data_IF_921660636401
#
_entry.id   IF_921660636401
#
_cell.length_a   1.000
_cell.length_b   1.000
_cell.length_c   1.000
_cell.angle_alpha   90.00
_cell.angle_beta   90.00
_cell.angle_gamma   90.00
#
_symmetry.space_group_name_H-M   'P 1'
#
loop_
_entity.id
_entity.type
_entity.pdbx_description
1 polymer ?
#
# COMPACT_ATOMS: atom_id res chain seq x y z
N UNK A 1 -44.91 4.49 -4.03
CA UNK A 1 -43.86 3.64 -3.24
C UNK A 1 -43.99 4.79 -2.02
N UNK A 2 -45.01 3.57 -0.88
CA UNK A 2 -45.17 4.17 0.74
C UNK A 2 -43.45 3.97 1.18
N UNK A 3 -43.50 4.73 2.17
CA UNK A 3 -42.47 4.84 2.70
C UNK A 3 -42.79 4.27 3.71
N UNK A 4 -42.18 2.73 4.52
CA UNK A 4 -41.78 2.39 5.58
C UNK A 4 -40.89 3.08 6.94
N UNK A 5 -41.83 3.79 7.52
CA UNK A 5 -41.18 4.11 8.34
C UNK A 5 -40.51 3.62 9.87
N UNK A 6 -39.09 2.93 9.46
CA UNK A 6 -38.86 2.24 10.91
C UNK A 6 -38.27 3.05 12.12
N UNK A 7 -38.96 2.24 13.20
CA UNK A 7 -38.16 2.85 14.45
C UNK A 7 -37.93 2.57 15.04
N UNK A 8 -36.94 1.96 14.72
CA UNK A 8 -35.53 1.12 15.58
C UNK A 8 -34.24 1.46 15.58
N UNK A 9 -34.21 2.12 14.63
CA UNK A 9 -32.19 2.76 14.48
C UNK A 9 -31.80 4.32 14.72
N UNK A 10 -30.99 4.08 15.16
CA UNK A 10 -30.38 5.31 15.36
C UNK A 10 -29.51 5.61 13.55
N UNK A 11 -29.90 6.35 13.08
CA UNK A 11 -29.33 6.64 11.48
C UNK A 11 -27.71 7.26 12.51
N UNK A 12 -26.58 6.71 11.96
CA UNK A 12 -25.40 7.27 12.90
C UNK A 12 -24.70 8.13 11.59
N UNK A 13 -25.41 9.53 11.69
CA UNK A 13 -24.56 10.53 10.41
C UNK A 13 -23.73 11.20 11.29
N UNK A 14 -22.50 11.12 10.47
CA UNK A 14 -21.27 12.08 10.25
C UNK A 14 -21.54 12.77 9.68
N UNK A 15 -21.54 14.40 10.28
CA UNK A 15 -22.05 15.51 9.55
C UNK A 15 -20.45 16.26 8.83
N UNK A 16 -21.38 17.11 7.58
CA UNK A 16 -20.23 17.48 6.33
C UNK A 16 -18.68 17.01 6.28
N UNK A 17 -18.36 16.26 5.44
CA UNK A 17 -17.21 16.00 5.02
C UNK A 17 -18.02 16.63 3.26
N UNK A 18 -17.95 17.71 2.72
CA UNK A 18 -18.00 17.62 1.42
C UNK A 18 -18.36 16.46 0.31
N UNK A 19 -19.67 16.29 0.13
CA UNK A 19 -20.19 15.93 -1.51
C UNK A 19 -19.21 14.61 -1.79
N UNK A 20 -18.97 13.64 -0.91
CA UNK A 20 -18.42 12.70 -1.30
C UNK A 20 -19.62 11.10 -0.32
N UNK A 21 -19.71 10.40 -1.00
CA UNK A 21 -20.84 9.33 -0.75
C UNK A 21 -20.21 8.58 0.63
N UNK A 22 -20.19 9.28 1.62
CA UNK A 22 -20.15 7.91 2.51
C UNK A 22 -21.27 7.11 2.76
N UNK A 23 -20.61 5.97 2.98
CA UNK A 23 -21.58 4.64 2.02
C UNK A 23 -22.00 4.12 3.46
N UNK A 24 -23.50 4.47 3.90
CA UNK A 24 -23.93 4.15 5.40
C UNK A 24 -24.28 2.43 5.79
N UNK A 25 -23.94 1.63 6.28
CA UNK A 25 -24.81 1.02 6.82
C UNK A 25 -26.45 1.39 7.23
N UNK A 26 -27.08 0.14 5.84
CA UNK A 26 -28.40 0.48 6.02
C UNK A 26 -28.96 -1.10 6.81
N UNK A 27 -29.59 -0.87 8.18
CA UNK A 27 -30.14 -2.27 8.65
C UNK A 27 -31.44 -2.14 7.52
N UNK A 28 -31.72 -3.51 7.04
CA UNK A 28 -33.14 -3.48 6.61
C UNK A 28 -33.54 -5.18 7.85
N UNK A 29 -34.63 -4.43 8.62
CA UNK A 29 -35.42 -5.25 9.44
C UNK A 29 -36.19 -6.58 8.72
N UNK A 30 -36.15 -7.83 8.71
CA UNK A 30 -36.92 -8.89 7.49
C UNK A 30 -38.09 -9.67 8.98
N UNK A 31 -38.75 -9.89 9.16
CA UNK A 31 -39.99 -10.55 9.91
C UNK A 31 -39.97 -12.11 9.53
N UNK A 32 -39.76 -13.05 10.10
CA UNK A 32 -39.44 -14.35 10.26
C UNK A 32 -40.74 -14.55 9.43
N UNK A 33 -41.70 -14.27 9.90
CA UNK A 33 -43.23 -14.59 9.65
C UNK A 33 -43.39 -14.08 8.49
N UNK A 34 -42.73 -13.42 7.79
CA UNK A 34 -42.99 -12.78 6.43
C UNK A 34 -42.43 -13.83 5.47
N UNK A 35 -41.39 -14.65 5.86
CA UNK A 35 -40.81 -15.26 5.12
C UNK A 35 -41.24 -16.96 5.33
N UNK A 36 -41.29 -17.50 6.87
CA UNK A 36 -42.20 -18.71 6.89
C UNK A 36 -43.73 -18.49 7.35
N UNK A 37 -44.41 -17.41 7.52
CA UNK A 37 -45.28 -17.20 7.88
C UNK A 37 -45.50 -17.43 9.34
N UNK A 38 -46.70 -17.27 9.97
CA UNK A 38 -46.88 -16.73 11.03
C UNK A 38 -46.87 -17.37 12.10
N UNK A 39 -46.40 -18.56 12.06
CA UNK A 39 -46.30 -19.46 13.35
C UNK A 39 -44.48 -19.59 13.30
N UNK A 40 -44.02 -18.49 12.78
CA UNK A 40 -42.63 -17.83 13.19
C UNK A 40 -42.41 -16.35 13.39
N UNK A 41 -41.84 -16.68 14.81
CA UNK A 41 -41.53 -15.63 15.50
C UNK A 41 -39.87 -14.87 15.14
N UNK A 42 -39.93 -13.44 15.45
CA UNK A 42 -38.85 -12.91 15.62
C UNK A 42 -38.31 -12.29 14.51
N UNK A 43 -37.43 -11.48 14.22
CA UNK A 43 -36.58 -11.11 12.72
C UNK A 43 -34.97 -10.81 12.97
N UNK A 44 -34.59 -10.65 11.98
CA UNK A 44 -33.55 -10.93 11.11
C UNK A 44 -33.22 -9.53 11.03
N UNK A 45 -31.72 -8.59 11.34
CA UNK A 45 -31.95 -7.58 10.93
C UNK A 45 -30.28 -7.52 9.85
N UNK A 46 -30.44 -7.39 8.62
CA UNK A 46 -29.56 -7.53 7.32
C UNK A 46 -29.05 -6.09 7.35
N UNK A 47 -27.75 -6.21 7.54
CA UNK A 47 -26.62 -5.20 7.65
C UNK A 47 -25.73 -4.97 6.50
N UNK A 48 -26.41 -4.19 5.13
CA UNK A 48 -25.24 -4.29 4.33
C UNK A 48 -23.86 -3.30 4.85
N UNK A 49 -22.88 -3.80 4.51
CA UNK A 49 -22.15 -3.31 4.92
C UNK A 49 -21.21 -2.72 3.85
N UNK A 50 -20.61 -1.28 3.75
CA UNK A 50 -19.58 -0.88 2.21
C UNK A 50 -18.29 -1.45 2.18
N UNK A 51 -18.31 -1.98 1.13
CA UNK A 51 -17.40 -2.51 0.54
C UNK A 51 -15.58 -1.98 1.02
N UNK A 52 -15.23 -2.78 1.71
CA UNK A 52 -13.60 -2.26 2.72
C UNK A 52 -12.94 -2.43 1.57
N UNK A 53 -11.74 -1.22 1.23
CA UNK A 53 -10.77 -0.97 0.33
C UNK A 53 -10.57 -1.33 -1.17
N UNK A 54 -12.40 -0.35 -1.40
CA UNK A 54 -12.73 -0.05 -3.33
C UNK A 54 -12.93 1.66 -3.52
N UNK A 55 -12.35 2.26 -2.21
CA UNK A 55 -12.62 3.86 -2.65
C UNK A 55 -11.03 3.86 -2.76
N UNK A 56 -11.38 4.87 -4.28
CA UNK A 56 -9.98 5.46 -4.56
C UNK A 56 -9.90 6.57 -3.35
N UNK A 57 -10.51 6.77 -2.69
CA UNK A 57 -10.47 7.79 -1.39
C UNK A 57 -9.87 7.49 -0.32
N UNK A 58 -8.96 7.11 0.22
CA UNK A 58 -8.97 6.65 1.79
C UNK A 58 -9.51 7.29 2.89
N UNK A 59 -10.00 8.70 2.98
CA UNK A 59 -11.08 8.99 3.97
C UNK A 59 -12.14 8.04 4.08
N UNK A 60 -12.90 7.73 2.78
CA UNK A 60 -13.91 7.31 2.70
C UNK A 60 -13.86 5.84 3.37
N UNK A 61 -13.00 5.27 2.78
CA UNK A 61 -12.34 3.34 3.58
C UNK A 61 -12.30 3.75 5.09
N UNK A 62 -11.66 4.72 5.31
CA UNK A 62 -11.65 5.05 6.89
C UNK A 62 -12.56 5.62 7.67
N UNK A 63 -13.80 6.33 6.94
CA UNK A 63 -14.85 6.27 8.02
C UNK A 63 -16.16 5.47 7.64
N UNK A 64 -16.10 4.88 6.75
CA UNK A 64 -16.95 3.75 6.40
C UNK A 64 -16.55 2.72 7.18
N UNK A 65 -15.10 1.88 7.54
CA UNK A 65 -14.66 1.16 8.23
C UNK A 65 -14.94 1.22 9.98
N UNK A 66 -15.22 2.31 10.04
CA UNK A 66 -15.38 3.07 11.91
C UNK A 66 -16.46 2.86 11.59
N UNK A 67 -17.57 3.48 10.87
CA UNK A 67 -18.82 3.12 11.36
C UNK A 67 -19.52 1.79 11.27
N UNK A 68 -18.55 1.06 10.44
CA UNK A 68 -19.15 -0.46 10.52
C UNK A 68 -18.98 -0.97 11.63
N UNK A 69 -17.53 -1.04 12.20
CA UNK A 69 -17.51 -1.76 13.27
C UNK A 69 -17.98 -0.90 14.35
N UNK A 70 -17.99 0.25 15.18
CA UNK A 70 -18.95 0.82 15.67
C UNK A 70 -20.27 0.22 15.63
N UNK A 71 -20.50 0.10 14.80
CA UNK A 71 -21.97 -0.29 14.50
C UNK A 71 -21.75 -1.66 14.72
N UNK A 72 -21.39 -2.61 14.89
CA UNK A 72 -20.64 -4.01 15.19
C UNK A 72 -20.72 -4.31 16.44
N UNK A 73 -20.03 -3.38 17.17
CA UNK A 73 -19.68 -3.67 18.85
C UNK A 73 -20.65 -3.24 19.29
N UNK A 74 -21.83 -2.14 19.21
CA UNK A 74 -23.30 -2.69 19.65
C UNK A 74 -24.10 -3.58 19.62
N UNK A 75 -23.71 -4.54 19.22
CA UNK A 75 -24.50 -5.49 18.82
C UNK A 75 -24.35 -6.66 19.53
N UNK A 76 -25.75 -7.32 19.71
CA UNK A 76 -25.54 -8.13 20.94
C UNK A 76 -24.57 -9.55 20.31
N UNK A 77 -25.03 -10.03 19.07
CA UNK A 77 -24.18 -10.67 18.17
C UNK A 77 -24.24 -11.06 17.11
N UNK A 78 -23.56 -11.30 16.80
CA UNK A 78 -22.98 -11.04 14.47
C UNK A 78 -22.89 -12.66 14.07
N UNK A 79 -23.62 -12.71 12.85
CA UNK A 79 -23.77 -13.84 12.12
C UNK A 79 -23.05 -13.13 10.82
N UNK A 80 -21.96 -13.67 10.47
CA UNK A 80 -20.87 -13.53 9.01
C UNK A 80 -21.50 -13.98 7.57
N UNK A 81 -21.94 -13.18 6.83
CA UNK A 81 -22.71 -13.38 5.22
C UNK A 81 -21.42 -13.32 4.60
N UNK A 82 -20.08 -13.86 4.20
CA UNK A 82 -19.02 -13.53 3.30
C UNK A 82 -19.12 -13.73 2.58
N UNK A 83 -19.69 -12.83 1.18
CA UNK A 83 -20.11 -13.03 0.05
C UNK A 83 -19.12 -13.22 -0.77
N UNK A 84 -18.72 -13.61 -2.15
CA UNK A 84 -18.35 -13.42 -3.31
C UNK A 84 -18.46 -13.87 -4.28
N UNK A 85 -18.56 -13.22 -5.24
CA UNK A 85 -18.80 -13.35 -7.10
C UNK A 85 -18.07 -15.05 -7.45
N UNK A 86 -18.96 -15.78 -8.07
CA UNK A 86 -18.21 -17.13 -8.72
C UNK A 86 -16.93 -16.33 -10.13
N UNK A 87 -17.33 -14.94 -10.18
CA UNK A 87 -16.66 -14.63 -11.32
C UNK A 87 -15.02 -14.09 -10.46
N UNK A 88 -14.65 -13.66 -9.56
CA UNK A 88 -13.83 -13.38 -8.46
C UNK A 88 -12.84 -14.82 -8.13
N UNK A 89 -12.97 -15.47 -8.21
CA UNK A 89 -12.69 -17.07 -8.32
C UNK A 89 -11.70 -17.48 -9.16
N UNK A 90 -12.36 -16.77 -10.62
CA UNK A 90 -11.89 -17.46 -12.04
C UNK A 90 -10.60 -16.19 -12.37
N UNK A 91 -10.93 -14.56 -11.79
CA UNK A 91 -9.70 -13.91 -11.79
C UNK A 91 -8.71 -13.90 -10.98
N UNK A 92 -7.65 -14.87 -11.27
CA UNK A 92 -6.66 -15.00 -10.51
C UNK A 92 -6.75 -15.10 -8.84
N UNK A 93 -7.86 -15.31 -8.87
CA UNK A 93 -8.35 -16.13 -7.12
C UNK A 93 -8.02 -14.98 -6.27
N UNK A 94 -7.84 -13.86 -6.22
CA UNK A 94 -7.77 -12.07 -6.13
C UNK A 94 -8.70 -11.32 -4.96
N UNK A 95 -9.86 -12.36 -5.41
CA UNK A 95 -11.28 -12.05 -4.98
C UNK A 95 -11.34 -12.51 -3.25
N UNK A 96 -10.83 -13.88 -3.90
CA UNK A 96 -11.53 -14.69 -2.59
C UNK A 96 -9.67 -14.52 -1.22
N UNK A 97 -8.67 -14.03 -1.71
CA UNK A 97 -7.67 -13.92 -0.61
C UNK A 97 -7.92 -12.95 0.05
N UNK A 98 -8.73 -11.34 -0.81
CA UNK A 98 -9.03 -10.05 -0.38
C UNK A 98 -10.15 -10.38 0.26
N UNK A 99 -11.23 -11.41 0.28
CA UNK A 99 -12.24 -11.00 1.03
C UNK A 99 -11.78 -12.12 2.89
N UNK A 100 -11.19 -13.14 2.50
CA UNK A 100 -10.43 -13.88 3.79
C UNK A 100 -9.89 -12.50 4.35
N UNK A 101 -8.82 -11.89 3.84
CA UNK A 101 -7.65 -11.25 4.46
C UNK A 101 -8.99 -10.24 4.90
N UNK A 102 -9.54 -9.61 4.18
CA UNK A 102 -10.36 -8.71 4.95
C UNK A 102 -10.99 -9.23 6.18
N UNK A 103 -11.80 -10.40 6.52
CA UNK A 103 -12.14 -11.06 7.52
C UNK A 103 -11.15 -11.25 8.91
N UNK A 104 -9.95 -11.80 8.69
CA UNK A 104 -9.05 -11.96 8.95
C UNK A 104 -8.51 -10.55 10.28
N UNK A 105 -8.60 -9.33 9.27
CA UNK A 105 -8.18 -7.99 10.02
C UNK A 105 -9.39 -7.91 10.71
N UNK A 106 -10.89 -7.89 10.50
CA UNK A 106 -11.77 -7.57 11.17
C UNK A 106 -12.21 -8.17 12.54
N UNK A 107 -11.76 -9.08 12.30
CA UNK A 107 -12.14 -10.61 13.50
C UNK A 107 -10.95 -10.87 14.35
N UNK A 108 -10.18 -10.56 15.44
CA UNK A 108 -10.03 -11.44 16.16
C UNK A 108 -9.90 -12.82 16.69
N UNK A 109 -9.10 -13.29 15.95
CA UNK A 109 -9.10 -14.92 16.47
C UNK A 109 -9.67 -15.37 15.64
N UNK A 110 -10.13 -14.94 14.49
CA UNK A 110 -10.95 -15.62 13.83
C UNK A 110 -11.20 -17.22 13.60
N UNK A 111 -9.92 -17.70 13.57
CA UNK A 111 -9.58 -19.26 13.57
C UNK A 111 -10.59 -20.22 14.59
N UNK A 112 -10.93 -19.62 15.32
CA UNK A 112 -12.15 -19.61 16.87
C UNK A 112 -13.46 -19.53 16.52
N UNK A 113 -13.79 -18.60 15.53
CA UNK A 113 -15.12 -18.19 14.84
C UNK A 113 -15.41 -18.62 13.82
N UNK A 114 -14.81 -19.79 12.95
CA UNK A 114 -15.05 -20.36 11.72
C UNK A 114 -17.03 -20.44 11.71
N UNK A 115 -17.54 -21.19 12.73
CA UNK A 115 -18.43 -21.53 13.08
C UNK A 115 -19.71 -20.53 12.69
N UNK A 116 -18.82 -19.29 12.79
CA UNK A 116 -20.36 -17.99 12.83
C UNK A 116 -20.43 -17.29 11.42
N UNK A 117 -19.39 -18.13 10.37
CA UNK A 117 -19.33 -17.45 8.91
C UNK A 117 -20.25 -18.38 8.57
N UNK A 118 -20.88 -17.55 7.21
CA UNK A 118 -21.29 -18.27 6.50
C UNK A 118 -20.52 -17.78 4.98
N UNK A 119 -19.96 -18.96 4.15
CA UNK A 119 -19.96 -18.30 2.63
C UNK A 119 -20.87 -18.33 1.82
N UNK A 120 -21.03 -17.52 0.84
CA UNK A 120 -22.47 -17.01 0.19
C UNK A 120 -21.03 -17.03 -1.13
N UNK A 121 -21.44 -17.35 -2.40
CA UNK A 121 -21.46 -17.28 -3.83
C UNK A 121 -22.38 -16.97 -5.03
N UNK A 122 -22.22 -15.96 -5.41
CA UNK A 122 -23.01 -15.19 -6.52
C UNK A 122 -22.69 -15.39 -7.78
N UNK A 123 -23.47 -14.85 -8.69
CA UNK A 123 -23.22 -15.32 -9.92
C UNK A 123 -22.23 -16.46 -10.50
N UNK A 124 -22.70 -17.69 -9.93
CA UNK A 124 -21.98 -18.87 -10.22
C UNK A 124 -23.10 -19.64 -11.41
N UNK A 125 -22.40 -19.85 -12.49
CA UNK A 125 -22.80 -20.72 -12.91
C UNK A 125 -23.86 -22.37 -12.20
N UNK A 126 -24.60 -22.65 -12.86
CA UNK A 126 -25.35 -24.09 -12.48
C UNK A 126 -24.28 -25.31 -12.15
N UNK A 127 -23.32 -25.64 -13.23
CA UNK A 127 -22.49 -26.59 -13.64
C UNK A 127 -21.34 -26.25 -12.60
N UNK A 128 -21.00 -24.82 -12.19
CA UNK A 128 -19.50 -24.49 -11.20
C UNK A 128 -19.63 -25.46 -10.58
N UNK A 129 -18.44 -26.28 -10.14
CA UNK A 129 -17.64 -26.76 -8.75
C UNK A 129 -16.80 -25.45 -7.84
N UNK A 130 -17.53 -24.99 -7.07
CA UNK A 130 -17.03 -24.05 -6.08
C UNK A 130 -16.05 -24.78 -5.56
N UNK A 131 -16.46 -25.99 -4.85
CA UNK A 131 -15.32 -26.64 -3.96
C UNK A 131 -13.83 -26.85 -4.97
N UNK A 132 -13.94 -27.42 -6.29
CA UNK A 132 -12.82 -27.69 -7.25
C UNK A 132 -12.26 -26.39 -7.28
N UNK A 133 -12.66 -25.46 -7.21
CA UNK A 133 -12.12 -23.76 -7.51
C UNK A 133 -11.64 -23.64 -6.22
N UNK A 134 -12.09 -23.75 -5.44
CA UNK A 134 -11.13 -23.70 -4.08
C UNK A 134 -10.09 -24.52 -3.63
N UNK A 135 -10.40 -25.44 -3.85
CA UNK A 135 -8.82 -26.64 -4.01
C UNK A 135 -7.79 -26.42 -4.93
N UNK A 136 -8.15 -25.72 -6.32
CA UNK A 136 -7.50 -25.51 -7.02
C UNK A 136 -6.44 -24.00 -6.71
N UNK A 137 -7.28 -23.01 -5.94
CA UNK A 137 -6.57 -21.62 -5.31
C UNK A 137 -5.34 -22.37 -4.36
N UNK A 138 -6.22 -23.32 -3.39
CA UNK A 138 -5.63 -23.66 -2.64
C UNK A 138 -3.93 -24.07 -2.77
N UNK A 139 -4.27 -25.12 -4.04
CA UNK A 139 -2.75 -25.42 -4.53
C UNK A 139 -2.02 -24.34 -5.02
N UNK A 140 -2.45 -23.53 -5.80
CA UNK A 140 -1.55 -22.11 -6.04
C UNK A 140 -0.97 -21.65 -5.23
N UNK A 141 -1.41 -21.09 -4.19
CA UNK A 141 -1.23 -20.51 -3.17
C UNK A 141 -0.15 -21.14 -2.34
N UNK A 142 0.06 -22.32 -1.89
CA UNK A 142 0.84 -23.16 -1.03
C UNK A 142 2.67 -22.64 -1.10
N UNK A 143 2.55 -22.61 -2.64
CA UNK A 143 4.25 -22.18 -2.91
C UNK A 143 4.58 -20.74 -2.46
N UNK A 144 4.00 -19.68 -2.23
CA UNK A 144 3.85 -18.42 -2.33
C UNK A 144 3.97 -17.84 -1.02
N UNK A 145 3.75 -18.91 0.45
CA UNK A 145 3.41 -17.80 1.39
C UNK A 145 4.51 -18.36 3.06
N UNK A 146 4.32 -17.68 3.94
CA UNK A 146 5.64 -17.62 5.26
C UNK A 146 4.29 -18.09 6.46
N UNK A 147 5.09 -18.05 7.73
CA UNK A 147 4.13 -18.53 8.53
C UNK A 147 2.75 -17.73 8.81
N UNK A 148 2.40 -15.89 8.73
CA UNK A 148 1.82 -15.16 8.47
C UNK A 148 0.66 -15.90 7.84
N UNK A 149 0.86 -16.53 6.51
CA UNK A 149 -0.49 -17.48 5.98
C UNK A 149 -0.87 -18.61 6.90
N UNK A 150 -0.58 -18.95 7.99
CA UNK A 150 -1.56 -20.22 8.39
C UNK A 150 -2.77 -19.70 9.02
N UNK A 151 -3.32 -18.84 9.72
CA UNK A 151 -4.58 -18.45 9.88
C UNK A 151 -5.44 -18.11 8.78
N UNK A 152 -4.38 -17.87 7.47
CA UNK A 152 -5.21 -17.34 5.97
C UNK A 152 -5.75 -18.95 5.42
N UNK A 153 -4.79 -19.61 5.35
CA UNK A 153 -4.80 -20.60 4.80
C UNK A 153 -5.94 -21.83 6.23
N UNK A 154 -5.99 -21.62 7.53
CA UNK A 154 -7.31 -22.31 8.34
C UNK A 154 -8.53 -21.65 7.52
N UNK A 155 -8.81 -20.03 7.44
CA UNK A 155 -10.07 -20.03 6.82
C UNK A 155 -11.01 -20.39 5.22
N UNK A 156 -9.35 -20.67 4.63
CA UNK A 156 -9.81 -20.79 3.27
C UNK A 156 -10.18 -22.28 3.10
N UNK A 157 -9.44 -23.35 4.21
CA UNK A 157 -9.39 -24.69 4.31
C UNK A 157 -11.01 -24.84 4.72
N UNK A 158 -11.39 -23.82 5.93
CA UNK A 158 -12.98 -24.11 6.39
C UNK A 158 -13.77 -23.58 5.50
N UNK A 159 -13.76 -22.75 4.24
CA UNK A 159 -14.42 -22.18 3.17
C UNK A 159 -14.29 -23.70 2.36
N UNK A 160 -13.28 -24.28 2.35
CA UNK A 160 -13.37 -25.41 1.15
C UNK A 160 -14.05 -26.81 2.18
N UNK A 161 -14.18 -26.46 3.04
CA UNK A 161 -14.68 -27.80 3.87
C UNK A 161 -16.54 -27.41 4.14
N UNK A 162 -17.28 -26.57 4.25
CA UNK A 162 -17.80 -25.58 4.20
C UNK A 162 -18.81 -26.20 2.72
N UNK A 163 -18.06 -26.04 1.81
CA UNK A 163 -18.62 -26.34 0.21
C UNK A 163 -18.72 -27.99 0.35
N UNK A 164 -18.11 -28.41 0.77
CA UNK A 164 -18.27 -30.38 0.66
C UNK A 164 -19.45 -30.47 1.75
N UNK A 165 -19.73 -29.85 2.74
CA UNK A 165 -20.86 -30.40 3.61
C UNK A 165 -22.30 -29.62 3.81
N UNK A 166 -22.27 -28.73 2.31
CA UNK A 166 -23.37 -27.83 2.13
C UNK A 166 -23.85 -26.90 2.84
N UNK A 167 -22.72 -26.51 3.63
CA UNK A 167 -23.04 -25.31 4.42
C UNK A 167 -22.60 -23.96 3.85
N UNK A 168 -21.63 -23.68 2.45
CA UNK A 168 -21.29 -22.93 1.98
C UNK A 168 -22.58 -22.83 0.87
N UNK A 169 -22.97 -21.70 0.25
CA UNK A 169 -24.26 -21.54 -0.66
C UNK A 169 -23.68 -20.94 -1.98
N UNK A 170 -24.95 -21.55 -2.72
CA UNK A 170 -24.92 -20.88 -4.17
C UNK A 170 -26.25 -19.71 -4.17
N UNK A 171 -26.22 -18.44 -3.91
CA UNK A 171 -27.15 -17.56 -3.74
C UNK A 171 -27.34 -17.02 -5.22
N UNK A 172 -28.65 -17.10 -5.68
CA UNK A 172 -28.75 -16.30 -7.03
C UNK A 172 -30.21 -15.01 -5.73
N UNK A 173 -29.69 -14.15 -6.23
CA UNK A 173 -30.24 -13.15 -5.41
C UNK A 173 -31.83 -12.51 -6.26
N UNK A 174 -31.77 -12.67 -7.47
CA UNK A 174 -32.90 -12.76 -8.51
C UNK A 174 -33.83 -13.63 -8.40
N UNK A 175 -33.86 -15.37 -8.86
CA UNK A 175 -34.78 -15.98 -8.37
C UNK A 175 -34.21 -17.19 -7.35
N UNK A 176 -33.44 -16.85 -6.43
CA UNK A 176 -33.23 -18.05 -5.37
C UNK A 176 -34.26 -17.64 -4.36
N UNK A 177 -35.24 -18.90 -3.58
CA UNK A 177 -35.59 -18.79 -2.91
C UNK A 177 -35.11 -18.18 -1.15
N UNK A 178 -35.18 -16.95 -0.76
CA UNK A 178 -34.67 -16.37 0.62
C UNK A 178 -35.01 -17.46 1.88
N UNK A 179 -36.30 -18.33 1.80
CA UNK A 179 -36.54 -19.13 2.56
C UNK A 179 -35.01 -19.86 3.36
N UNK A 180 -34.63 -20.76 2.07
CA UNK A 180 -33.54 -21.74 2.42
C UNK A 180 -32.24 -20.96 2.94
N UNK A 181 -31.81 -19.56 2.47
CA UNK A 181 -31.16 -18.93 3.04
C UNK A 181 -31.19 -18.70 4.27
N UNK A 182 -32.38 -18.13 4.58
CA UNK A 182 -32.59 -18.02 6.43
C UNK A 182 -32.97 -18.83 6.74
N UNK A 183 -33.06 -20.11 6.31
CA UNK A 183 -33.52 -21.50 7.67
C UNK A 183 -31.53 -21.85 7.88
N UNK A 184 -30.73 -21.89 6.76
CA UNK A 184 -29.26 -21.97 6.73
C UNK A 184 -28.76 -21.25 8.18
N UNK A 185 -28.97 -19.61 8.10
CA UNK A 185 -28.31 -18.92 8.72
C UNK A 185 -28.85 -19.22 10.27
N UNK A 186 -30.15 -19.75 10.48
CA UNK A 186 -30.88 -20.07 12.21
C UNK A 186 -29.69 -20.32 12.61
N UNK A 187 -29.17 -21.77 11.89
CA UNK A 187 -28.86 -22.86 12.62
C UNK A 187 -27.30 -22.42 12.90
N UNK A 188 -26.68 -21.16 12.09
CA UNK A 188 -25.33 -20.67 12.86
C UNK A 188 -24.91 -20.02 13.45
N UNK A 189 -23.77 -20.18 14.31
CA UNK A 189 -23.64 -19.61 15.98
C UNK A 189 -23.60 -18.39 15.64
N UNK A 190 -23.51 -17.37 16.33
CA UNK A 190 -23.48 -16.19 16.45
C UNK A 190 -22.25 -15.95 17.41
N UNK A 191 -21.31 -15.02 16.85
CA UNK A 191 -20.49 -14.24 17.75
C UNK A 191 -20.95 -13.35 18.85
N UNK A 192 -21.22 -13.88 20.09
CA UNK A 192 -21.15 -13.19 21.04
C UNK A 192 -20.36 -11.99 21.70
N UNK A 193 -20.70 -10.85 21.89
CA UNK A 193 -20.37 -9.83 22.49
C UNK A 193 -19.16 -9.34 21.54
N UNK A 194 -19.61 -8.60 19.83
CA UNK A 194 -19.01 -8.38 19.15
C UNK A 194 -18.07 -7.13 19.14
N UNK A 195 -18.00 -6.42 20.31
CA UNK A 195 -17.36 -5.11 21.25
C UNK A 195 -15.98 -5.68 21.30
N UNK A 196 -15.56 -7.20 21.96
CA UNK A 196 -14.52 -7.89 22.49
C UNK A 196 -13.50 -8.08 21.12
N UNK A 197 -14.16 -8.61 20.14
CA UNK A 197 -13.97 -9.40 18.97
C UNK A 197 -13.52 -8.64 17.93
N UNK A 198 -14.80 -7.21 16.95
CA UNK A 198 -14.34 -6.88 15.88
C UNK A 198 -13.16 -5.86 16.07
N UNK A 199 -12.46 -5.82 15.17
CA UNK A 199 -11.42 -4.79 15.28
C UNK A 199 -11.49 -3.86 13.94
N UNK A 200 -11.24 -2.43 14.37
CA UNK A 200 -10.92 -1.74 13.60
C UNK A 200 -9.81 -2.00 12.44
N UNK A 201 -9.69 -2.51 11.02
CA UNK A 201 -9.09 -2.70 10.28
C UNK A 201 -9.01 -1.71 8.99
N UNK A 202 -7.96 -0.91 8.75
CA UNK A 202 -7.91 -0.13 7.69
C UNK A 202 -6.75 -1.10 7.18
N UNK A 203 -6.58 -1.35 6.11
CA UNK A 203 -5.52 -1.14 5.29
C UNK A 203 -5.77 -0.29 4.14
N UNK A 204 -4.22 0.74 4.88
CA UNK A 204 -3.94 2.14 4.00
C UNK A 204 -2.69 1.59 3.10
N UNK A 205 -3.00 0.16 2.70
CA UNK A 205 -2.22 0.07 1.64
C UNK A 205 -2.14 0.83 0.68
N UNK A 206 -3.31 2.01 0.18
CA UNK A 206 -3.08 2.84 -0.55
C UNK A 206 -1.52 4.06 -0.63
N UNK A 207 -1.98 3.97 1.06
CA UNK A 207 -0.68 4.96 1.83
C UNK A 207 1.33 4.18 1.22
N UNK A 208 0.48 2.96 1.41
CA UNK A 208 1.87 1.96 1.22
C UNK A 208 2.17 1.98 -0.27
N UNK A 209 1.21 1.49 -0.65
CA UNK A 209 1.52 1.50 -2.32
C UNK A 209 2.17 3.27 -3.05
N UNK A 210 1.54 4.22 -2.54
CA UNK A 210 1.94 5.26 -2.75
C UNK A 210 3.67 6.08 -2.43
N UNK A 211 4.13 5.60 -1.13
CA UNK A 211 4.77 5.31 -0.78
C UNK A 211 6.26 4.57 -1.39
N UNK A 212 5.94 3.11 -1.35
CA UNK A 212 6.79 2.38 -2.54
C UNK A 212 6.81 2.39 -4.12
N UNK A 213 5.60 3.15 -4.27
CA UNK A 213 5.87 4.42 -5.62
C UNK A 213 6.78 5.56 -5.84
N UNK A 214 7.08 5.83 -5.08
CA UNK A 214 8.18 7.30 -4.45
C UNK A 214 6.84 8.65 -4.73
N UNK A 215 5.59 7.94 -4.41
CA UNK A 215 4.57 9.19 -4.53
C UNK A 215 4.37 9.74 -3.23
N UNK A 216 5.19 10.65 -2.94
CA UNK A 216 4.90 11.10 -1.81
C UNK A 216 3.99 12.26 -1.59
N UNK A 217 3.84 12.57 -2.56
CA UNK A 217 2.70 13.81 -2.60
C UNK A 217 1.37 12.98 -2.52
N UNK A 218 1.00 11.68 -3.03
CA UNK A 218 0.16 11.46 -2.85
C UNK A 218 -0.29 10.77 -1.26
N UNK A 219 0.82 10.03 -0.83
CA UNK A 219 0.99 10.00 0.29
C UNK A 219 0.90 10.64 1.66
N UNK A 220 1.51 12.00 1.63
CA UNK A 220 1.28 12.96 2.30
C UNK A 220 -0.31 13.68 1.85
N UNK A 221 -1.15 14.07 0.82
CA UNK A 221 -2.21 14.20 1.08
C UNK A 221 -2.74 12.72 1.72
N UNK A 222 -3.18 11.55 1.49
CA UNK A 222 -3.34 10.53 2.49
C UNK A 222 -3.81 10.79 3.76
N UNK A 223 -2.51 11.44 3.88
CA UNK A 223 -1.98 11.25 5.67
C UNK A 223 -2.65 12.17 6.19
N UNK A 224 -2.68 13.51 5.42
CA UNK A 224 -3.58 14.87 6.19
C UNK A 224 -4.72 14.50 5.59
N UNK A 225 -5.66 14.01 5.18
CA UNK A 225 -6.57 13.59 4.88
C UNK A 225 -7.24 12.55 6.11
N UNK A 226 -6.43 11.48 7.01
CA UNK A 226 -6.31 10.31 7.70
C UNK A 226 -6.33 11.42 9.18
N UNK A 227 -5.42 12.25 9.39
CA UNK A 227 -5.46 13.26 10.09
C UNK A 227 -6.65 13.81 10.70
N UNK A 228 -7.01 14.48 9.38
CA UNK A 228 -8.79 15.66 9.18
C UNK A 228 -9.68 14.37 9.96
N UNK A 229 -9.50 13.20 9.08
CA UNK A 229 -10.49 11.81 9.53
C UNK A 229 -10.33 11.53 10.99
N UNK A 230 -9.15 11.98 11.52
CA UNK A 230 -9.34 11.56 13.15
C UNK A 230 -9.52 12.02 13.69
N UNK A 231 -9.23 13.54 13.68
CA UNK A 231 -9.46 14.73 14.30
C UNK A 231 -11.42 14.99 14.02
N UNK A 232 -11.89 14.96 13.25
CA UNK A 232 -13.52 14.83 13.08
C UNK A 232 -13.81 13.78 14.01
N UNK A 233 -13.53 12.62 13.85
CA UNK A 233 -13.71 11.10 14.78
C UNK A 233 -13.39 11.05 16.30
N UNK A 234 -12.64 12.13 16.69
CA UNK A 234 -11.98 12.17 17.73
C UNK A 234 -13.45 12.44 18.77
N UNK A 235 -14.31 12.39 18.79
CA UNK A 235 -15.58 13.01 19.92
C UNK A 235 -16.49 10.98 19.78
N UNK A 236 -16.54 11.12 18.37
CA UNK A 236 -16.80 9.72 18.16
C UNK A 236 -16.24 8.61 18.32
N UNK A 237 -15.04 8.27 18.20
CA UNK A 237 -14.29 7.01 18.62
C UNK A 237 -13.09 7.57 19.38
N UNK A 238 -13.19 7.17 20.79
CA UNK A 238 -12.19 6.97 21.51
C UNK A 238 -11.02 6.20 21.10
N UNK A 239 -11.06 5.40 20.29
CA UNK A 239 -9.98 4.24 20.11
C UNK A 239 -9.15 4.48 19.91
N UNK A 240 -8.24 3.83 20.87
CA UNK A 240 -6.79 4.20 20.90
C UNK A 240 -6.20 3.52 19.38
N UNK A 241 -6.86 2.00 19.24
CA UNK A 241 -6.61 1.62 17.70
C UNK A 241 -6.60 2.54 16.31
N UNK A 242 -7.71 3.38 15.95
CA UNK A 242 -7.21 4.45 15.07
C UNK A 242 -5.75 5.51 15.74
N UNK A 243 -5.68 5.76 16.57
CA UNK A 243 -4.36 6.77 17.37
C UNK A 243 -3.82 6.33 16.51
N UNK A 244 -3.57 4.64 17.56
CA UNK A 244 -2.11 4.04 17.54
C UNK A 244 -1.57 3.32 15.90
N UNK A 245 -2.97 3.23 15.21
CA UNK A 245 -2.41 2.66 13.72
C UNK A 245 -1.87 4.29 12.44
N UNK A 246 -2.57 5.08 12.82
CA UNK A 246 -2.00 6.25 12.67
C UNK A 246 -0.77 6.54 12.91
N UNK A 247 -0.17 6.46 14.35
CA UNK A 247 1.09 6.79 14.70
C UNK A 247 2.15 5.74 14.13
N UNK A 248 1.64 4.59 13.83
CA UNK A 248 2.10 3.84 13.64
C UNK A 248 2.57 3.98 12.09
N UNK A 249 1.98 4.76 11.27
CA UNK A 249 1.92 5.12 9.84
C UNK A 249 2.69 5.99 9.48
N UNK A 250 2.93 6.99 11.02
CA UNK A 250 3.61 8.31 10.24
C UNK A 250 5.05 7.84 10.59
N UNK A 251 5.52 7.14 11.70
CA UNK A 251 6.43 6.62 12.33
C UNK A 251 7.04 5.57 10.53
N UNK A 252 6.51 4.60 10.16
CA UNK A 252 6.35 3.90 8.56
C UNK A 252 6.84 4.88 7.52
N UNK A 253 6.46 5.82 7.44
CA UNK A 253 6.28 7.15 6.56
C UNK A 253 7.54 8.32 6.68
N UNK A 254 7.74 8.49 8.05
CA UNK A 254 9.05 8.82 8.59
C UNK A 254 10.46 8.29 8.48
N UNK A 255 10.27 6.44 8.73
CA UNK A 255 11.46 5.96 8.19
C UNK A 255 11.48 6.32 6.88
N UNK A 256 10.64 6.25 5.67
CA UNK A 256 11.02 5.93 4.65
C UNK A 256 11.61 7.24 4.18
N UNK A 257 10.98 8.70 4.59
CA UNK A 257 11.45 9.62 4.44
C UNK A 257 12.92 9.59 4.99
N UNK A 258 13.43 9.27 6.56
CA UNK A 258 14.46 8.70 6.66
C UNK A 258 16.02 7.85 5.73
N UNK A 259 14.99 6.79 5.43
CA UNK A 259 15.59 5.91 4.50
C UNK A 259 16.02 6.89 3.20
N UNK A 260 15.55 7.95 2.18
CA UNK A 260 15.34 8.46 1.22
C UNK A 260 16.65 9.20 1.45
N UNK A 261 17.07 9.99 2.71
CA UNK A 261 17.38 10.78 3.25
C UNK A 261 19.34 10.19 3.22
N UNK A 262 18.83 8.90 3.50
CA UNK A 262 20.60 8.21 3.88
C UNK A 262 20.66 7.37 3.04
N UNK A 263 20.14 7.33 1.95
CA UNK A 263 20.31 6.51 0.80
C UNK A 263 21.34 7.24 0.35
N UNK A 264 21.47 8.57 0.25
CA UNK A 264 22.46 9.37 -0.43
C UNK A 264 23.71 10.04 0.54
N UNK A 265 23.67 9.41 1.58
CA UNK A 265 25.23 9.42 2.09
C UNK A 265 25.94 8.34 1.48
N UNK A 266 25.48 7.05 0.94
CA UNK A 266 26.37 6.14 0.66
C UNK A 266 25.81 6.00 -1.00
N UNK A 267 25.73 6.44 -1.62
CA UNK A 267 25.04 6.93 -3.25
C UNK A 267 25.94 7.17 -3.94
N UNK A 268 26.61 6.33 -4.93
CA UNK A 268 28.21 6.98 -5.60
C UNK A 268 27.22 7.46 -6.70
N UNK A 269 28.05 7.95 -7.42
CA UNK A 269 28.02 9.08 -8.42
C UNK A 269 27.47 8.37 -9.72
N UNK A 270 28.07 7.39 -9.90
CA UNK A 270 27.98 6.45 -11.17
C UNK A 270 26.97 5.43 -10.97
N UNK A 271 26.43 5.42 -9.92
CA UNK A 271 24.47 4.52 -9.33
C UNK A 271 23.30 5.96 -9.39
N UNK A 272 24.19 7.05 -10.19
CA UNK A 272 22.82 8.43 -10.18
C UNK A 272 21.73 7.74 -11.54
N UNK A 273 22.43 6.90 -12.14
CA UNK A 273 21.44 6.18 -13.57
C UNK A 273 20.48 5.40 -13.13
N UNK A 274 20.53 5.22 -11.85
CA UNK A 274 19.54 4.13 -11.17
C UNK A 274 18.72 4.42 -10.30
N UNK A 275 19.25 5.80 -9.86
CA UNK A 275 18.60 6.33 -8.85
C UNK A 275 18.61 8.11 -8.93
N UNK A 276 18.33 8.42 -10.08
CA UNK A 276 18.07 10.20 -10.40
C UNK A 276 17.84 10.82 -9.56
N UNK A 277 18.53 11.62 -9.16
CA UNK A 277 18.82 12.62 -8.30
C UNK A 277 17.77 13.63 -8.27
N UNK A 278 17.56 14.22 -9.80
CA UNK A 278 17.15 15.12 -10.28
C UNK A 278 15.28 14.51 -10.04
N UNK A 279 15.19 13.52 -10.44
CA UNK A 279 13.67 12.85 -10.17
C UNK A 279 13.34 12.87 -8.87
N UNK A 280 13.94 12.40 -7.95
CA UNK A 280 13.51 12.65 -6.76
C UNK A 280 13.48 14.22 -6.09
N UNK A 281 14.31 15.11 -6.37
CA UNK A 281 14.16 16.54 -5.94
C UNK A 281 12.85 16.91 -6.60
N UNK A 282 12.74 16.77 -7.91
CA UNK A 282 11.42 17.32 -8.80
C UNK A 282 10.11 16.97 -7.80
N UNK A 283 10.02 15.69 -6.86
CA UNK A 283 8.68 15.03 -6.45
C UNK A 283 9.14 15.92 -5.33
N UNK A 284 10.26 15.74 -4.26
CA UNK A 284 10.02 17.05 -3.21
C UNK A 284 10.18 18.25 -2.98
N UNK A 285 10.40 18.88 -4.52
CA UNK A 285 9.67 20.24 -4.75
C UNK A 285 8.22 20.77 -4.69
N UNK A 286 7.54 19.32 -5.35
CA UNK A 286 6.47 19.20 -5.25
C UNK A 286 5.72 19.05 -4.33
N UNK A 287 6.23 19.09 -3.19
CA UNK A 287 5.53 18.40 -2.08
C UNK A 287 5.50 19.70 -1.10
N UNK A 288 7.09 20.34 -1.43
CA UNK A 288 7.30 21.06 -0.84
C UNK A 288 6.88 22.41 -1.14
N UNK A 289 5.93 23.07 -2.68
CA UNK A 289 5.15 24.09 -2.82
C UNK A 289 3.80 23.85 -2.67
N UNK A 290 3.17 22.62 -1.39
CA UNK A 290 2.23 22.80 -1.03
C UNK A 290 1.99 22.67 0.41
N UNK A 291 3.27 23.25 0.82
CA UNK A 291 3.21 23.81 2.14
C UNK A 291 4.30 22.76 3.28
N UNK A 292 4.92 21.65 2.89
CA UNK A 292 5.25 20.30 3.58
C UNK A 292 6.78 21.13 3.69
N UNK A 293 7.14 22.10 4.92
CA UNK A 293 8.20 22.23 5.32
C UNK A 293 9.33 21.48 5.70
N UNK A 294 9.06 20.09 6.16
CA UNK A 294 9.66 18.89 6.59
C UNK A 294 10.75 18.62 4.85
N UNK A 295 10.00 18.76 3.86
CA UNK A 295 10.25 18.18 2.44
C UNK A 295 11.55 19.21 1.93
N UNK A 296 11.40 20.38 2.71
CA UNK A 296 12.02 21.40 1.73
C UNK A 296 13.70 20.95 2.92
N UNK A 297 13.77 20.61 4.24
CA UNK A 297 14.56 19.92 4.52
C UNK A 297 15.50 18.90 4.47
N UNK A 298 14.36 17.80 4.12
CA UNK A 298 14.78 16.94 3.12
C UNK A 298 15.52 17.04 2.24
N UNK A 299 15.12 17.82 0.99
CA UNK A 299 15.47 18.10 -0.31
C UNK A 299 16.47 18.96 0.00
N UNK A 300 16.72 19.84 0.62
CA UNK A 300 18.05 20.57 1.06
C UNK A 300 19.14 19.70 1.60
N UNK A 301 18.82 18.90 2.50
CA UNK A 301 19.65 17.40 3.19
C UNK A 301 20.38 16.61 1.51
N UNK A 302 19.61 16.34 1.24
CA UNK A 302 19.53 15.64 -0.40
C UNK A 302 20.62 16.57 -1.48
N UNK A 303 20.14 17.45 -1.51
CA UNK A 303 21.08 18.77 -2.21
C UNK A 303 22.40 18.70 -1.76
N UNK A 304 22.60 19.17 -0.56
CA UNK A 304 24.25 19.35 -0.21
C UNK A 304 24.87 17.49 -0.13
N UNK A 305 24.07 16.29 -0.07
CA UNK A 305 24.54 15.56 0.19
C UNK A 305 25.21 15.26 -1.67
N UNK A 306 24.36 15.30 -2.13
CA UNK A 306 24.77 15.19 -3.68
C UNK A 306 26.24 16.16 -4.37
N UNK A 307 25.91 17.49 -3.81
CA UNK A 307 27.18 18.54 -3.70
C UNK A 307 28.24 17.83 -3.23
N UNK A 308 28.75 17.17 -2.11
CA UNK A 308 29.42 16.59 -1.57
C UNK A 308 29.86 15.55 -2.00
N UNK A 309 29.24 14.60 -2.41
CA UNK A 309 29.73 13.48 -3.10
C UNK A 309 30.04 13.73 -4.56
N UNK A 310 29.80 14.05 -5.74
CA UNK A 310 29.85 14.69 -6.75
C UNK A 310 31.29 15.16 -6.65
N UNK A 311 31.59 16.94 -5.74
CA UNK A 311 32.70 17.44 -5.12
C UNK A 311 33.58 16.38 -5.15
N UNK A 312 33.78 15.22 -4.37
CA UNK A 312 34.59 14.33 -3.85
C UNK A 312 34.89 13.43 -4.54
N UNK A 313 33.65 13.18 -5.96
CA UNK A 313 34.12 12.51 -7.00
C UNK A 313 35.21 13.13 -8.18
N UNK A 314 34.75 14.30 -8.34
CA UNK A 314 36.23 15.30 -8.99
C UNK A 314 37.30 15.39 -8.11
N UNK A 315 37.24 15.61 -6.86
CA UNK A 315 38.63 15.61 -6.67
C UNK A 315 39.47 14.08 -6.24
N UNK A 316 38.80 12.99 -6.46
CA UNK A 316 39.38 11.71 -6.52
C UNK A 316 39.61 11.53 -8.02
N UNK A 317 39.56 12.56 -9.17
CA UNK A 317 40.01 12.18 -10.34
C UNK A 317 41.43 12.53 -10.46
N UNK A 318 41.87 13.70 -9.58
CA UNK A 318 43.07 14.09 -9.51
C UNK A 318 44.11 12.96 -8.63
N UNK A 319 43.63 11.98 -7.98
CA UNK A 319 44.35 10.95 -7.25
C UNK A 319 44.20 9.73 -8.78
N UNK A 320 43.27 9.44 -9.22
CA UNK A 320 43.22 8.23 -10.31
C UNK A 320 44.22 8.46 -11.39
N UNK A 321 44.75 7.27 -11.70
CA UNK A 321 45.51 7.15 -12.80
C UNK A 321 45.57 7.59 -14.22
N UNK A 322 46.36 8.03 -14.81
CA UNK A 322 46.25 8.55 -16.12
C UNK A 322 45.30 8.18 -17.44
N UNK A 323 45.42 6.70 -16.99
CA UNK A 323 44.73 5.69 -18.14
C UNK A 323 43.41 5.50 -18.20
N UNK A 324 43.25 5.87 -16.52
CA UNK A 324 42.33 5.49 -15.84
C UNK A 324 41.32 6.57 -16.06
N UNK A 325 41.59 7.95 -16.05
CA UNK A 325 41.03 9.29 -16.02
C UNK A 325 39.77 9.65 -17.04
N UNK A 326 40.19 9.31 -18.25
CA UNK A 326 39.25 9.54 -19.44
C UNK A 326 37.56 8.41 -19.31
N UNK A 327 38.19 7.76 -18.45
CA UNK A 327 36.21 6.44 -18.57
C UNK A 327 35.79 7.13 -16.96
N UNK A 328 36.31 7.73 -16.06
CA UNK A 328 36.18 8.45 -15.16
C UNK A 328 35.40 9.82 -14.83
N UNK A 329 36.13 10.37 -16.10
CA UNK A 329 35.50 11.30 -16.80
C UNK A 329 34.36 11.17 -17.45
N UNK A 330 34.54 10.43 -18.33
CA UNK A 330 32.91 10.05 -18.71
C UNK A 330 32.00 9.27 -18.06
N UNK A 331 32.41 8.89 -16.83
CA UNK A 331 31.14 8.72 -15.90
C UNK A 331 30.58 9.97 -15.25
N UNK A 332 31.36 10.32 -15.00
CA UNK A 332 31.06 12.06 -13.82
C UNK A 332 30.09 12.51 -14.83
N UNK A 333 30.42 13.11 -16.69
CA UNK A 333 29.47 13.64 -17.13
C UNK A 333 28.36 12.53 -17.34
N UNK A 334 27.96 11.42 -17.42
CA UNK A 334 26.61 10.67 -17.93
C UNK A 334 25.82 11.25 -16.25
N UNK A 335 26.35 11.11 -15.41
CA UNK A 335 26.02 11.50 -13.95
C UNK A 335 25.35 12.57 -13.66
N UNK A 336 26.27 13.54 -14.11
CA UNK A 336 25.68 14.92 -14.52
C UNK A 336 24.15 14.81 -15.18
N UNK A 337 23.78 14.09 -16.36
CA UNK A 337 22.52 14.31 -16.82
C UNK A 337 21.75 13.48 -16.17
N UNK A 338 21.37 13.05 -14.93
CA UNK A 338 20.68 12.70 -13.86
C UNK A 338 20.99 13.76 -12.77
N UNK A 339 21.26 15.11 -12.66
CA UNK A 339 21.54 16.50 -11.79
C UNK A 339 20.03 17.20 -12.24
N UNK A 340 19.74 18.19 -10.89
CA UNK A 340 19.05 19.18 -11.57
C UNK A 340 19.92 19.93 -12.58
N UNK A 341 19.22 21.00 -12.98
CA UNK A 341 20.13 21.87 -13.88
C UNK A 341 20.81 22.95 -13.02
N UNK A 342 20.35 23.47 -12.32
CA UNK A 342 21.40 24.19 -11.18
C UNK A 342 22.84 23.61 -10.95
N UNK A 343 22.70 22.26 -10.69
CA UNK A 343 23.58 21.61 -9.96
C UNK A 343 24.74 21.15 -11.51
N UNK A 344 24.31 20.84 -12.60
CA UNK A 344 24.57 20.69 -14.14
C UNK A 344 25.60 21.88 -14.37
N UNK A 345 25.24 23.31 -14.46
CA UNK A 345 25.94 24.21 -14.89
C UNK A 345 27.32 24.56 -13.89
N UNK A 346 27.26 24.17 -12.65
CA UNK A 346 27.99 24.31 -11.89
C UNK A 346 29.24 23.48 -11.85
N UNK A 347 28.63 21.78 -11.87
CA UNK A 347 29.56 21.33 -12.18
C UNK A 347 30.27 20.55 -13.54
N UNK A 348 29.77 21.36 -14.43
CA UNK A 348 29.75 21.11 -15.78
C UNK A 348 31.39 22.19 -15.95
N UNK A 349 30.96 23.48 -15.37
CA UNK A 349 31.72 24.25 -15.35
C UNK A 349 33.43 23.74 -14.54
N UNK A 350 33.15 22.60 -13.24
CA UNK A 350 34.09 22.63 -12.63
C UNK A 350 34.96 21.21 -13.30
N UNK A 351 34.49 20.56 -14.27
CA UNK A 351 34.26 19.45 -15.01
C UNK A 351 35.40 19.76 -15.95
N UNK A 352 34.71 20.56 -16.56
CA UNK A 352 35.52 21.79 -18.09
C UNK A 352 36.97 22.13 -17.76
N UNK A 353 36.79 22.97 -16.23
CA UNK A 353 38.26 23.91 -16.17
C UNK A 353 39.24 22.53 -16.00
N UNK A 354 38.64 21.07 -15.55
CA UNK A 354 39.50 20.01 -14.97
C UNK A 354 39.85 19.34 -16.21
N UNK A 355 39.13 19.46 -16.93
CA UNK A 355 39.19 18.88 -18.52
C UNK A 355 40.90 19.40 -19.51
N UNK A 356 40.57 20.59 -19.27
CA UNK A 356 41.32 21.66 -19.60
C UNK A 356 42.71 21.49 -19.24
N UNK A 357 43.14 21.16 -17.79
CA UNK A 357 44.25 21.29 -16.82
C UNK A 357 44.84 19.99 -17.32
N UNK A 358 43.96 18.78 -17.81
CA UNK A 358 44.43 17.54 -18.06
C UNK A 358 45.18 17.75 -19.85
N UNK A 359 44.36 18.49 -20.77
CA UNK A 359 44.71 18.49 -21.70
C UNK A 359 46.08 19.16 -22.24
N UNK A 360 46.57 20.50 -20.85
CA UNK A 360 48.11 21.02 -20.68
C UNK A 360 49.15 19.78 -20.38
N UNK A 361 48.49 19.18 -19.23
CA UNK A 361 49.65 18.60 -18.66
C UNK A 361 49.99 17.31 -19.52
N UNK A 362 49.07 16.61 -20.40
CA UNK A 362 49.57 15.85 -21.27
C UNK A 362 50.66 16.51 -22.24
N UNK A 363 50.21 17.42 -22.34
CA UNK A 363 50.91 18.40 -23.69
C UNK A 363 52.48 18.12 -23.32
N UNK A 364 52.63 18.84 -22.01
CA UNK A 364 54.15 19.02 -21.35
C UNK A 364 54.29 17.42 -20.89
N UNK A 365 53.56 16.42 -20.58
CA UNK A 365 54.30 15.49 -21.05
C UNK A 365 54.79 14.85 -22.17
N UNK A 366 54.21 14.52 -23.50
CA UNK A 366 54.66 14.74 -24.47
C UNK A 366 55.96 15.51 -25.07
N UNK A 367 55.96 17.07 -24.27
CA UNK A 367 56.84 17.61 -24.99
C UNK A 367 58.59 16.93 -24.09
N UNK A 368 58.10 16.68 -22.77
CA UNK A 368 59.25 16.16 -22.33
C UNK A 368 59.81 14.90 -22.70
N UNK A 369 58.85 13.89 -22.88
CA UNK A 369 59.55 13.16 -24.02
C UNK A 369 60.11 13.35 -25.46
N UNK A 370 59.25 14.31 -25.83
CA UNK A 370 60.55 14.15 -27.25
C UNK A 370 61.70 14.92 -26.37
N UNK A 371 61.73 15.67 -26.10
CA UNK A 371 63.05 16.49 -25.77
C UNK A 371 64.46 15.29 -25.09
N UNK A 372 63.80 14.23 -24.56
CA UNK A 372 64.27 12.74 -23.60
C UNK A 372 65.08 12.57 -25.15
N UNK A 373 64.13 12.19 -26.31
CA UNK A 373 64.57 11.08 -26.84
C UNK A 373 65.76 11.75 -28.37
N UNK A 374 65.75 12.93 -28.59
CA UNK A 374 66.33 13.57 -28.47
C UNK A 374 68.22 13.81 -28.12
N UNK A 375 68.27 14.26 -27.20
CA UNK A 375 69.42 13.96 -26.27
C UNK A 375 69.83 12.42 -25.91
N UNK A 376 69.20 11.42 -25.94
CA UNK A 376 69.74 10.13 -25.57
C UNK A 376 70.58 9.34 -26.66
N UNK A 377 71.44 9.96 -27.91
CA UNK A 377 72.35 9.71 -28.66
C UNK A 377 73.95 9.31 -28.43
N UNK A 378 74.08 9.38 -27.17
CA UNK A 378 74.95 8.66 -26.61
C UNK A 378 75.92 7.50 -27.59
N UNK A 379 76.74 8.21 -28.47
CA UNK A 379 77.54 7.20 -29.24
C UNK A 379 78.14 6.68 -27.78
N UNK A 380 77.94 5.34 -28.07
CA UNK A 380 78.68 4.35 -27.40
C UNK A 380 80.50 4.34 -28.26
N UNK A 381 81.49 4.57 -27.58
CA UNK A 381 82.78 4.38 -28.15
C UNK A 381 83.04 2.83 -28.66
N UNK A 382 82.84 2.48 -30.01
CA UNK A 382 83.76 0.88 -30.11
C UNK A 382 84.72 0.70 -29.52
N UNK A 383 84.92 0.07 -29.13
CA UNK A 383 86.25 -1.24 -28.97
C UNK A 383 86.96 -1.94 -29.80
#
# INVERSE_FOLDING_TARGET
>A
MESVKNSGSTIVTSHSLRKYETRHIAPITIQLKEIFGHYETGEIILCNAPDFSNSEIPEVDIVNGVAVIEALKECRSIKILALSSCDSLVDRERGILKLIRTLIDMVDGIEHRLDSICYGFTKCPVMADINALLVDLKSSTVDAFSESDSVLMTVLLDMIEKTVNGAALKIDPIDGDPKELIKKFKHIHGIAYPGEVFRFSIRLRSIEVCIDADSFCQAEKIMDNLSCAQRELADICTSDSVSKKSEELRKKFDNIVSTISNRYDSLDVEDYSFHSPKDLLKKLELVESRGGTRYHQIRMTVLRKIRQNFSLAIEKLLDTPLDERPAKMRSLNCALCFLPEELQTSFKLQLDEFSQLFTDEEKMRRVNLKTYSKTGTTTYPSS
#
